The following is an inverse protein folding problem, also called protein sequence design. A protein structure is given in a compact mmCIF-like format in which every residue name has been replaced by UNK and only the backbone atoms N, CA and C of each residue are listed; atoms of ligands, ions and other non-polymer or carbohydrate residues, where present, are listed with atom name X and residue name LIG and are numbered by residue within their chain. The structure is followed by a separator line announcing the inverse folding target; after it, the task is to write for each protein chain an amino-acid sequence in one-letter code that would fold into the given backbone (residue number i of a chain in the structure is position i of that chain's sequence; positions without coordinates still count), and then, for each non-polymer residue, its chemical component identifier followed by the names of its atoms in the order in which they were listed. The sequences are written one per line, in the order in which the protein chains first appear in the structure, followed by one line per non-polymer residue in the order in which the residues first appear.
data_IF_237070602772
#
_entry.id   IF_237070602772
#
_cell.length_a   1.000
_cell.length_b   1.000
_cell.length_c   1.000
_cell.angle_alpha   90.00
_cell.angle_beta   90.00
_cell.angle_gamma   90.00
#
_symmetry.space_group_name_H-M   'P 1'
#
loop_
_entity.id
_entity.type
_entity.pdbx_description
1 polymer ?
#
# COMPACT_ATOMS: atom_id res chain seq x y z
N UNK A 1 16.12 13.72 9.11
CA UNK A 1 15.71 12.44 9.18
C UNK A 1 16.23 11.06 8.35
N UNK A 2 16.70 11.87 7.48
CA UNK A 2 17.58 10.82 6.64
C UNK A 2 18.75 10.19 6.98
N UNK A 3 19.52 11.02 7.49
CA UNK A 3 20.69 10.84 8.18
C UNK A 3 20.57 10.03 9.58
N UNK A 4 19.99 10.23 10.32
CA UNK A 4 19.25 9.74 11.50
C UNK A 4 18.75 7.95 10.73
N UNK A 5 17.86 7.74 10.02
CA UNK A 5 17.40 6.76 9.83
C UNK A 5 18.14 5.95 9.13
N UNK A 6 18.67 6.35 7.80
CA UNK A 6 19.64 5.12 7.21
C UNK A 6 21.21 5.35 8.01
N UNK A 7 21.32 6.31 7.78
CA UNK A 7 23.19 6.36 8.44
C UNK A 7 23.27 5.56 9.89
N UNK A 8 22.43 6.27 10.90
CA UNK A 8 22.85 6.39 12.09
C UNK A 8 21.85 5.19 12.81
N UNK A 9 20.75 5.05 12.03
CA UNK A 9 19.57 3.58 12.89
C UNK A 9 20.08 2.44 12.03
N UNK A 10 20.44 2.61 10.39
CA UNK A 10 20.63 1.47 9.93
C UNK A 10 19.72 1.35 8.93
N UNK A 11 18.62 1.39 9.23
CA UNK A 11 17.11 1.01 8.86
C UNK A 11 17.38 0.91 6.41
N UNK A 12 17.23 -0.34 6.65
CA UNK A 12 16.92 -0.41 5.02
C UNK A 12 15.81 -0.89 4.69
N UNK A 13 15.13 -1.36 3.39
CA UNK A 13 14.44 -2.10 2.61
C UNK A 13 15.31 -3.73 2.75
N UNK A 14 14.14 -5.10 3.22
CA UNK A 14 14.43 -6.07 3.11
C UNK A 14 14.35 -6.50 1.54
N UNK A 15 15.54 -6.47 0.78
CA UNK A 15 16.05 -6.90 0.05
C UNK A 15 15.95 -8.48 -0.44
N UNK A 16 15.92 -9.17 0.77
CA UNK A 16 15.32 -10.46 1.06
C UNK A 16 14.25 -11.09 -0.13
N UNK A 17 14.62 -11.99 -0.51
CA UNK A 17 13.64 -12.34 -1.59
C UNK A 17 11.90 -13.28 -0.98
N UNK A 18 12.56 -13.56 0.46
CA UNK A 18 11.00 -14.16 1.23
C UNK A 18 11.12 -12.45 2.21
N UNK A 19 11.74 -11.76 2.36
CA UNK A 19 11.35 -10.47 3.20
C UNK A 19 9.61 -10.00 2.99
N UNK A 20 8.70 -10.07 1.57
CA UNK A 20 7.87 -9.91 1.72
C UNK A 20 6.97 -11.10 2.52
N UNK A 21 7.38 -12.41 3.53
CA UNK A 21 6.90 -13.53 3.64
C UNK A 21 7.09 -13.25 5.31
N UNK A 22 8.04 -11.92 5.81
CA UNK A 22 8.48 -11.72 7.29
C UNK A 22 7.24 -10.63 7.72
N UNK A 23 6.04 -11.25 8.54
CA UNK A 23 5.19 -10.62 9.48
C UNK A 23 5.51 -8.91 10.12
N UNK A 24 7.19 -9.05 10.19
CA UNK A 24 7.80 -7.47 11.23
C UNK A 24 7.90 -6.75 10.04
N UNK A 25 8.09 -6.92 9.18
CA UNK A 25 8.49 -6.17 8.20
C UNK A 25 7.45 -4.92 7.41
N UNK A 26 6.27 -5.91 7.87
CA UNK A 26 5.21 -4.37 7.62
C UNK A 26 4.50 -3.71 8.60
N UNK A 27 5.39 -4.03 10.45
CA UNK A 27 4.99 -3.23 11.17
C UNK A 27 6.13 -2.14 11.57
N UNK A 28 5.79 -1.47 12.05
CA UNK A 28 6.81 -0.32 12.53
C UNK A 28 7.83 -0.73 13.89
N UNK A 29 7.19 -1.47 14.70
CA UNK A 29 8.11 -1.80 15.66
C UNK A 29 8.83 -3.31 15.29
N UNK A 30 8.60 -3.68 14.52
CA UNK A 30 9.65 -4.99 13.64
C UNK A 30 10.86 -3.75 12.89
N UNK A 31 10.47 -2.72 12.09
CA UNK A 31 11.20 -2.21 11.36
C UNK A 31 12.20 -1.43 12.28
N UNK A 32 11.58 -1.43 13.80
CA UNK A 32 12.38 -0.53 14.73
C UNK A 32 13.34 -1.51 15.11
N UNK A 33 13.24 -2.76 15.40
CA UNK A 33 13.85 -3.57 16.22
C UNK A 33 14.99 -4.72 15.06
N UNK A 34 14.42 -5.15 13.95
CA UNK A 34 14.94 -5.83 13.30
C UNK A 34 15.58 -4.75 12.12
N UNK A 35 15.79 -3.18 12.10
CA UNK A 35 16.45 -2.11 10.94
C UNK A 35 15.84 -2.36 9.57
N UNK A 36 14.99 -3.59 9.45
CA UNK A 36 14.67 -3.98 8.00
C UNK A 36 12.98 -3.73 8.01
N UNK A 37 12.52 -3.36 6.39
CA UNK A 37 11.08 -2.84 6.25
C UNK A 37 10.66 -2.62 5.22
N UNK A 38 9.28 -2.72 4.61
CA UNK A 38 8.66 -2.72 3.47
C UNK A 38 8.38 -1.18 2.67
N UNK A 39 8.08 -1.18 1.97
CA UNK A 39 7.08 0.33 1.48
C UNK A 39 6.05 0.80 2.09
N UNK A 40 5.58 -0.32 3.24
CA UNK A 40 4.62 0.22 4.08
C UNK A 40 5.45 0.85 5.38
N UNK A 41 6.00 -0.11 6.56
CA UNK A 41 6.63 0.20 7.64
C UNK A 41 7.75 1.79 7.56
N UNK A 42 8.42 1.76 6.11
CA UNK A 42 9.43 2.88 5.88
C UNK A 42 9.07 3.95 5.94
N UNK A 43 8.04 4.36 4.69
CA UNK A 43 6.88 5.63 4.88
C UNK A 43 6.45 5.84 6.06
N UNK A 44 6.18 5.23 6.97
CA UNK A 44 5.23 5.21 8.08
C UNK A 44 6.38 5.90 9.21
N UNK A 45 7.38 5.30 9.22
CA UNK A 45 8.10 5.88 10.07
C UNK A 45 8.69 7.44 9.49
N UNK A 46 8.69 7.97 9.02
CA UNK A 46 8.93 9.63 8.06
C UNK A 46 7.33 9.73 8.91
N UNK A 47 6.50 9.20 8.47
CA UNK A 47 5.40 10.17 8.78
C UNK A 47 5.34 10.36 10.39
N UNK A 48 5.32 9.15 10.85
CA UNK A 48 4.98 9.42 12.34
C UNK A 48 6.17 9.77 13.54
N UNK A 49 7.27 9.97 13.18
CA UNK A 49 8.67 11.37 13.45
C UNK A 49 8.21 12.66 12.61
N UNK A 50 7.95 12.42 11.47
CA UNK A 50 7.58 13.93 10.84
C UNK A 50 6.45 14.97 11.74
N UNK A 51 5.60 14.18 11.82
CA UNK A 51 4.11 14.48 12.90
C UNK A 51 4.37 15.43 13.90
N UNK A 52 5.72 14.09 14.76
CA UNK A 52 5.60 14.30 16.36
C UNK A 52 6.66 15.81 16.05
N UNK A 53 7.79 16.00 15.04
CA UNK A 53 8.12 16.79 14.96
C UNK A 53 7.56 18.62 14.28
N UNK A 54 6.33 18.31 14.34
CA UNK A 54 5.41 19.45 13.26
C UNK A 54 5.18 19.12 12.07
N UNK A 55 6.25 18.29 11.56
CA UNK A 55 5.98 18.30 10.23
C UNK A 55 5.15 17.95 9.45
N UNK A 56 4.13 18.81 8.22
CA UNK A 56 3.00 18.19 7.62
C UNK A 56 3.40 17.16 6.69
N UNK A 57 3.65 16.00 6.91
CA UNK A 57 3.89 14.75 6.25
C UNK A 57 2.68 13.97 6.28
N UNK A 58 2.36 13.29 5.15
CA UNK A 58 1.47 12.15 5.02
C UNK A 58 1.64 10.97 4.19
N UNK A 59 0.91 9.79 4.21
CA UNK A 59 1.39 8.93 3.28
C UNK A 59 0.59 8.79 1.72
N UNK A 60 0.58 8.52 0.77
CA UNK A 60 0.72 8.21 -0.28
C UNK A 60 0.75 6.88 -0.97
N UNK A 61 -0.43 6.71 -1.15
CA UNK A 61 -0.82 5.18 -1.91
C UNK A 61 -0.48 5.21 -3.74
N UNK A 62 0.42 4.30 -4.36
CA UNK A 62 -0.01 3.97 -5.30
C UNK A 62 -0.06 3.11 -5.72
N UNK A 63 -0.09 1.89 -6.95
CA UNK A 63 -0.62 0.32 -6.87
C UNK A 63 0.64 -0.18 -6.91
N UNK A 64 0.39 -1.25 -6.14
CA UNK A 64 1.65 -2.06 -5.03
C UNK A 64 3.21 -0.99 -4.35
N UNK A 65 2.19 -0.19 -3.87
CA UNK A 65 3.70 1.03 -3.30
C UNK A 65 3.27 2.26 -2.50
N UNK A 66 3.51 2.46 -1.41
CA UNK A 66 3.25 3.54 -0.71
C UNK A 66 4.80 4.44 0.08
N UNK A 67 4.47 5.43 -0.34
CA UNK A 67 5.68 6.58 0.18
C UNK A 67 5.24 7.92 0.88
N UNK A 68 6.00 8.69 1.42
CA UNK A 68 5.74 9.70 2.05
C UNK A 68 5.97 11.22 1.03
N UNK A 69 5.39 12.40 1.75
CA UNK A 69 4.65 13.16 1.14
C UNK A 69 4.53 14.30 2.69
N UNK A 70 5.66 15.81 1.96
CA UNK A 70 5.27 16.71 2.41
C UNK A 70 3.99 17.89 1.99
N UNK A 71 3.08 17.87 2.91
CA UNK A 71 1.56 18.32 2.12
C UNK A 71 1.80 19.57 2.30
N UNK A 72 2.23 20.68 1.47
CA UNK A 72 2.74 22.00 2.70
C UNK A 72 3.20 22.45 1.09
N UNK A 73 2.34 23.57 0.40
CA UNK A 73 3.04 24.71 -0.33
C UNK A 73 4.32 25.01 -0.75
N UNK A 74 4.99 25.33 0.59
CA UNK A 74 6.46 25.24 0.45
C UNK A 74 7.38 24.15 -0.25
N UNK A 75 6.78 23.00 -0.22
CA UNK A 75 7.37 21.69 -0.37
C UNK A 75 6.99 21.60 -1.50
N UNK A 76 6.79 21.88 -2.72
CA UNK A 76 6.01 21.23 -4.11
C UNK A 76 6.48 20.17 -4.77
N UNK A 77 7.76 19.71 -4.21
CA UNK A 77 8.43 18.30 -4.71
C UNK A 77 8.54 17.07 -3.17
N UNK A 78 7.64 17.44 -2.88
CA UNK A 78 7.85 16.86 -0.86
C UNK A 78 7.58 15.38 -1.13
N UNK A 79 7.67 14.66 -2.25
CA UNK A 79 7.80 13.18 -2.14
C UNK A 79 9.18 12.63 -1.74
N UNK A 80 8.79 11.54 -0.56
CA UNK A 80 9.74 11.05 -0.33
C UNK A 80 9.55 9.55 -0.58
N UNK A 81 11.03 9.05 -1.23
CA UNK A 81 11.13 7.36 -1.04
C UNK A 81 12.02 7.19 -0.07
N UNK A 82 10.96 6.39 1.08
CA UNK A 82 11.60 5.73 1.98
C UNK A 82 12.64 4.28 1.95
N UNK A 83 11.92 3.59 0.31
CA UNK A 83 12.69 2.69 0.63
C UNK A 83 13.45 2.99 -0.38
N UNK A 84 14.60 3.54 -0.80
CA UNK A 84 15.54 4.27 -1.66
C UNK A 84 15.96 5.04 -0.98
N UNK A 85 16.42 5.38 -0.19
CA UNK A 85 17.46 6.16 1.24
C UNK A 85 16.43 7.58 1.34
N UNK A 86 14.89 7.68 1.40
CA UNK A 86 14.54 9.22 1.00
C UNK A 86 14.75 10.13 0.09
N UNK A 87 15.41 9.59 -1.45
CA UNK A 87 15.18 10.54 -2.69
C UNK A 87 13.91 11.07 -2.83
N UNK A 88 13.83 11.62 -3.54
CA UNK A 88 13.10 12.84 -4.45
C UNK A 88 12.45 12.03 -5.66
N UNK A 89 11.24 12.00 -5.86
CA UNK A 89 10.57 11.22 -7.18
C UNK A 89 9.71 11.98 -7.19
N UNK A 90 9.76 13.02 -8.68
CA UNK A 90 8.36 13.50 -9.27
C UNK A 90 7.12 12.54 -9.23
N UNK A 91 6.15 13.38 -9.71
CA UNK A 91 4.38 12.75 -8.94
C UNK A 91 4.36 11.53 -10.54
N UNK A 92 5.24 12.50 -11.46
CA UNK A 92 4.87 11.58 -13.52
C UNK A 92 6.23 10.55 -13.14
N UNK A 93 7.44 10.55 -12.37
CA UNK A 93 7.81 9.06 -11.63
C UNK A 93 7.00 7.91 -11.01
N UNK A 94 5.97 8.19 -10.08
CA UNK A 94 5.50 7.47 -9.68
C UNK A 94 3.99 7.18 -10.39
N UNK A 95 3.45 7.88 -11.07
CA UNK A 95 2.35 7.77 -12.24
C UNK A 95 2.46 6.42 -13.32
N UNK A 96 4.18 7.24 -13.81
CA UNK A 96 4.48 6.18 -14.80
C UNK A 96 4.83 4.82 -14.55
N UNK A 97 5.96 4.78 -12.92
CA UNK A 97 6.33 3.63 -12.48
C UNK A 97 5.23 2.52 -11.92
N UNK A 98 4.43 3.24 -11.53
CA UNK A 98 2.70 2.56 -10.95
C UNK A 98 1.99 2.12 -11.97
N UNK A 99 1.79 2.77 -13.15
CA UNK A 99 1.39 2.53 -13.99
C UNK A 99 -0.32 3.35 -13.58
N UNK A 100 -0.40 4.19 -12.74
CA UNK A 100 -1.58 5.11 -12.10
C UNK A 100 -2.17 5.60 -13.29
N UNK A 101 -3.67 5.25 -13.68
CA UNK A 101 -4.73 5.61 -14.70
C UNK A 101 -5.33 6.59 -14.26
N UNK A 102 -5.80 6.95 -15.36
CA UNK A 102 -6.74 8.18 -14.73
C UNK A 102 -7.74 8.39 -14.45
N UNK A 103 -8.59 6.59 -14.15
CA UNK A 103 -9.85 6.70 -13.79
C UNK A 103 -9.12 7.01 -11.99
N UNK A 104 -8.53 6.10 -11.58
CA UNK A 104 -7.57 6.71 -10.39
C UNK A 104 -7.12 7.60 -9.85
N UNK A 105 -6.93 8.69 -10.57
CA UNK A 105 -6.39 10.03 -10.30
C UNK A 105 -7.66 10.48 -9.32
N UNK A 106 -9.21 10.17 -10.66
CA UNK A 106 -10.26 11.08 -10.26
C UNK A 106 -10.71 10.75 -9.58
N UNK A 107 -11.31 9.24 -9.02
CA UNK A 107 -11.28 8.67 -7.68
C UNK A 107 -11.08 9.29 -6.53
N UNK A 108 -9.09 9.69 -6.82
CA UNK A 108 -8.72 9.98 -5.54
C UNK A 108 -7.94 8.30 -4.82
N UNK A 109 -8.25 7.17 -5.35
CA UNK A 109 -7.95 6.32 -4.83
C UNK A 109 -6.24 6.02 -4.73
N UNK A 110 -5.82 6.74 -5.68
CA UNK A 110 -4.03 6.95 -6.27
C UNK A 110 -3.23 8.47 -6.03
N UNK A 111 -2.24 8.31 -5.85
CA UNK A 111 -1.46 9.91 -5.66
C UNK A 111 -1.78 10.93 -4.95
N UNK A 112 -2.87 10.73 -3.67
CA UNK A 112 -3.32 11.74 -3.20
C UNK A 112 -2.64 11.33 -1.48
N UNK A 113 -2.23 12.79 -1.11
CA UNK A 113 -2.11 12.61 0.84
C UNK A 113 -3.38 11.78 1.06
N UNK A 114 -3.11 10.61 2.04
CA UNK A 114 -4.16 10.16 3.15
C UNK A 114 -4.35 10.86 4.40
N UNK A 115 -5.49 10.78 4.31
CA UNK A 115 -5.95 11.52 5.92
C UNK A 115 -5.29 10.46 7.19
N UNK A 116 -5.17 11.31 8.58
CA UNK A 116 -4.82 10.49 9.60
C UNK A 116 -6.36 8.87 9.66
N UNK A 117 -7.68 9.33 9.48
CA UNK A 117 -8.28 8.27 9.46
C UNK A 117 -7.81 7.36 8.70
N UNK A 118 -7.67 7.80 7.04
CA UNK A 118 -6.86 6.63 5.80
C UNK A 118 -5.63 5.97 6.23
N UNK A 119 -5.03 6.68 6.86
CA UNK A 119 -3.38 5.86 7.34
C UNK A 119 -4.25 4.70 8.29
N UNK A 120 -5.04 4.99 8.99
CA UNK A 120 -5.39 4.02 9.99
C UNK A 120 -5.72 2.71 9.23
N UNK A 121 -6.84 3.04 8.34
CA UNK A 121 -7.19 2.10 7.34
C UNK A 121 -6.03 1.15 7.24
N UNK A 122 -5.16 1.81 5.96
CA UNK A 122 -3.69 1.02 5.84
C UNK A 122 -3.13 0.63 6.98
N UNK A 123 -2.91 0.95 8.11
CA UNK A 123 -2.43 0.27 8.83
C UNK A 123 -3.35 -1.15 8.95
N UNK A 124 -4.11 -1.11 9.48
CA UNK A 124 -5.60 -2.32 9.61
C UNK A 124 -5.01 -3.09 8.41
N UNK A 125 -4.86 -2.59 7.19
CA UNK A 125 -4.95 -3.70 5.67
C UNK A 125 -3.26 -4.42 6.11
N UNK A 126 -2.53 -3.81 6.48
CA UNK A 126 -1.34 -4.17 6.59
C UNK A 126 -1.52 -5.51 7.96
N UNK A 127 -2.18 -5.51 8.88
CA UNK A 127 -2.72 -6.52 9.95
C UNK A 127 -3.36 -7.75 9.31
N UNK A 128 -4.01 -6.93 8.29
CA UNK A 128 -5.10 -8.33 7.14
C UNK A 128 -3.81 -9.00 6.57
N UNK A 129 -2.68 -8.53 5.89
CA UNK A 129 -1.77 -9.07 5.33
C UNK A 129 -1.29 -10.02 5.68
N UNK A 130 -0.77 -9.70 7.44
CA UNK A 130 0.08 -10.40 8.07
C UNK A 130 -1.11 -11.93 8.83
N UNK A 131 -2.46 -11.53 8.77
CA UNK A 131 -3.50 -12.69 8.99
C UNK A 131 -3.48 -13.72 7.82
N UNK A 132 -3.17 -13.12 6.28
CA UNK A 132 -3.30 -13.99 4.80
C UNK A 132 -1.99 -14.60 4.89
N UNK A 133 -0.76 -14.22 5.56
CA UNK A 133 0.30 -15.16 5.45
C UNK A 133 0.28 -16.48 6.31
N UNK A 134 -0.51 -16.00 7.39
CA UNK A 134 -0.69 -17.32 8.20
C UNK A 134 -1.86 -18.44 8.06
N UNK A 135 -2.24 -17.93 6.69
CA UNK A 135 -3.38 -18.43 6.14
C UNK A 135 -4.67 -18.55 6.71
N UNK A 136 -4.98 -17.49 7.77
CA UNK A 136 -6.35 -16.89 8.38
C UNK A 136 -7.14 -16.11 7.21
N UNK A 137 -7.73 -16.88 6.46
CA UNK A 137 -8.55 -16.10 5.67
C UNK A 137 -10.22 -15.09 6.37
N UNK A 138 -10.10 -15.73 7.15
CA UNK A 138 -11.33 -15.43 8.26
C UNK A 138 -11.24 -14.09 8.78
N UNK A 139 -10.16 -14.00 10.06
CA UNK A 139 -9.64 -12.73 9.83
C UNK A 139 -9.23 -11.90 9.28
N UNK A 140 -8.48 -12.15 8.48
CA UNK A 140 -7.92 -11.10 6.92
C UNK A 140 -9.12 -10.53 6.50
N UNK A 141 -10.31 -11.53 6.24
CA UNK A 141 -11.35 -10.27 5.60
C UNK A 141 -11.88 -9.91 6.70
N UNK A 142 -12.20 -10.07 7.83
CA UNK A 142 -12.81 -9.01 8.61
C UNK A 142 -11.95 -7.63 8.74
N UNK A 143 -10.65 -7.93 8.93
CA UNK A 143 -9.84 -6.53 9.09
C UNK A 143 -9.70 -5.68 7.43
N UNK A 144 -9.88 -6.42 6.59
CA UNK A 144 -10.19 -5.60 5.06
C UNK A 144 -10.97 -4.69 5.21
N UNK A 145 -12.39 -5.39 5.30
CA UNK A 145 -13.67 -4.84 5.98
C UNK A 145 -13.65 -4.08 6.65
N UNK A 146 -12.81 -3.78 7.83
CA UNK A 146 -12.80 -2.29 8.69
C UNK A 146 -11.82 -1.64 8.12
N UNK A 147 -10.82 -2.39 7.44
CA UNK A 147 -10.06 -1.16 6.56
C UNK A 147 -10.79 -0.53 5.62
N UNK A 148 -11.73 -0.55 5.02
CA UNK A 148 -12.81 0.05 4.28
C UNK A 148 -13.64 1.28 4.59
N UNK A 149 -13.65 0.88 6.39
CA UNK A 149 -14.59 1.78 7.24
C UNK A 149 -13.69 3.43 7.06
N UNK A 150 -12.85 3.31 6.86
CA UNK A 150 -11.97 4.39 7.33
C UNK A 150 -11.30 4.88 6.03
N UNK A 151 -10.76 3.87 4.86
CA UNK A 151 -9.92 3.95 4.03
C UNK A 151 -11.25 3.50 2.75
N UNK A 152 -12.41 4.00 2.16
CA UNK A 152 -12.92 4.24 1.32
C UNK A 152 -13.18 3.58 0.00
N UNK A 153 -11.72 4.53 -0.52
CA UNK A 153 -11.18 4.73 -1.66
C UNK A 153 -10.09 4.07 -1.88
N UNK A 154 -9.42 2.58 -0.92
CA UNK A 154 -8.36 2.05 -1.05
C UNK A 154 -8.78 0.50 -2.27
N UNK A 155 -8.81 1.02 -3.57
CA UNK A 155 -9.00 -0.02 -4.66
C UNK A 155 -8.14 -1.49 -4.09
N UNK A 156 -6.56 -1.43 -3.96
CA UNK A 156 -6.40 -2.84 -3.63
C UNK A 156 -7.26 -3.64 -2.37
N UNK A 157 -8.08 -3.04 -1.47
CA UNK A 157 -8.30 -3.39 -0.44
C UNK A 157 -9.57 -4.67 -0.89
N UNK A 158 -10.90 -3.26 -1.82
CA UNK A 158 -11.76 -4.01 -2.51
C UNK A 158 -11.55 -5.40 -3.30
N UNK A 159 -10.01 -5.57 -3.78
CA UNK A 159 -9.31 -6.44 -4.60
C UNK A 159 -9.28 -7.97 -4.00
N UNK A 160 -8.48 -7.34 -2.79
CA UNK A 160 -8.52 -8.57 -1.68
C UNK A 160 -9.18 -8.61 -1.13
N UNK A 161 -10.59 -8.07 -0.94
CA UNK A 161 -11.67 -8.84 -0.40
C UNK A 161 -12.40 -9.56 -1.33
N UNK A 162 -12.65 -9.37 -2.47
CA UNK A 162 -12.88 -9.99 -3.63
C UNK A 162 -12.51 -11.47 -4.27
N UNK A 163 -10.93 -11.05 -4.02
CA UNK A 163 -10.44 -12.78 -4.27
C UNK A 163 -10.50 -13.49 -2.17
N UNK A 164 -10.57 -12.80 -1.48
CA UNK A 164 -10.86 -13.69 -0.26
C UNK A 164 -12.46 -14.13 -0.34
N UNK A 165 -13.35 -13.62 -1.17
CA UNK A 165 -14.73 -14.16 -1.29
C UNK A 165 -14.89 -15.34 -2.43
N UNK A 166 -13.80 -14.75 -3.66
CA UNK A 166 -13.56 -16.21 -4.92
C UNK A 166 -12.92 -17.31 -4.45
N UNK A 167 -11.98 -17.17 -3.09
CA UNK A 167 -11.32 -18.34 -2.32
C UNK A 167 -12.47 -19.46 -1.33
N UNK A 168 -13.57 -18.13 -0.97
CA UNK A 168 -14.72 -19.24 -0.45
C UNK A 168 -15.55 -19.77 -0.90
N UNK A 169 -15.54 -19.18 -2.31
CA UNK A 169 -16.80 -19.81 -3.30
C UNK A 169 -16.40 -20.95 -3.81
N UNK A 170 -14.81 -21.18 -4.03
CA UNK A 170 -14.03 -22.80 -4.33
C UNK A 170 -14.52 -23.98 -3.37
N UNK A 171 -14.25 -23.25 -1.64
CA UNK A 171 -14.58 -24.02 -0.62
C UNK A 171 -16.00 -24.45 -0.29
N UNK A 172 -16.80 -23.71 -0.59
CA UNK A 172 -18.11 -23.74 -0.34
C UNK A 172 -19.07 -24.74 -1.53
N UNK A 173 -20.46 -24.86 -1.25
CA UNK A 173 -21.07 -25.63 -2.43
C UNK A 173 -22.71 -25.08 -2.43
N UNK A 174 -23.36 -24.94 -3.72
CA UNK A 174 -24.66 -24.64 -4.01
C UNK A 174 -25.24 -23.07 -4.13
N UNK A 175 -26.22 -23.01 -3.11
CA UNK A 175 -26.17 -21.97 -2.83
C UNK A 175 -25.18 -20.76 -2.27
N UNK A 176 -24.55 -21.00 -1.17
CA UNK A 176 -23.53 -20.24 -0.07
C UNK A 176 -22.17 -20.25 -1.37
N UNK A 177 -21.67 -21.19 -2.44
CA UNK A 177 -21.09 -20.92 -3.42
C UNK A 177 -20.99 -19.77 -4.27
N UNK A 178 -22.27 -19.55 -4.96
CA UNK A 178 -23.31 -18.75 -5.95
C UNK A 178 -23.09 -17.43 -4.92
N UNK A 179 -23.73 -18.00 -3.57
CA UNK A 179 -23.79 -16.17 -2.81
C UNK A 179 -22.43 -15.40 -3.08
N UNK A 180 -21.53 -16.24 -2.75
CA UNK A 180 -19.67 -15.78 -2.51
C UNK A 180 -19.15 -15.08 -3.86
N UNK A 181 -19.52 -15.97 -5.20
CA UNK A 181 -19.08 -15.84 -6.71
C UNK A 181 -19.79 -13.85 -6.89
N UNK A 182 -21.16 -13.89 -5.81
CA UNK A 182 -21.61 -12.73 -6.71
C UNK A 182 -20.74 -11.65 -5.65
N UNK A 183 -20.78 -12.20 -4.70
CA UNK A 183 -19.76 -10.62 -3.79
C UNK A 183 -18.53 -10.73 -3.92
N UNK A 184 -17.41 -11.72 -5.04
CA UNK A 184 -16.84 -11.34 -5.26
C UNK A 184 -16.53 -10.57 -6.20
N UNK A 185 -17.27 -11.17 -7.63
CA UNK A 185 -17.28 -10.00 -8.50
C UNK A 185 -17.97 -8.76 -8.36
N UNK A 186 -19.02 -8.44 -7.69
CA UNK A 186 -19.42 -7.32 -7.44
C UNK A 186 -18.30 -6.17 -6.48
N UNK A 187 -17.44 -6.89 -5.64
CA UNK A 187 -16.44 -6.27 -4.93
C UNK A 187 -15.49 -5.61 -5.93
N UNK A 188 -14.80 -6.89 -6.94
CA UNK A 188 -13.98 -6.54 -8.01
C UNK A 188 -14.89 -5.62 -8.84
N UNK A 189 -16.11 -5.12 -8.93
CA UNK A 189 -16.48 -4.26 -9.89
C UNK A 189 -15.73 -2.60 -9.29
N UNK A 190 -16.15 -2.64 -8.04
CA UNK A 190 -16.15 -1.40 -6.72
C UNK A 190 -14.43 -1.36 -6.87
N UNK A 191 -13.42 -2.23 -6.99
CA UNK A 191 -12.52 -1.97 -7.24
C UNK A 191 -11.57 -1.16 -8.58
N UNK A 192 -12.20 -1.76 -9.52
CA UNK A 192 -12.05 -1.21 -11.00
C UNK A 192 -12.67 -0.13 -10.86
N UNK A 193 -13.91 -0.05 -10.61
CA UNK A 193 -14.30 1.81 -10.53
C UNK A 193 -13.91 2.72 -9.77
N UNK A 194 -12.58 2.51 -8.84
CA UNK A 194 -11.95 2.99 -8.35
C UNK A 194 -10.71 3.38 -9.41
N UNK A 195 -10.45 2.27 -10.01
CA UNK A 195 -9.43 2.45 -11.01
C UNK A 195 -8.12 1.39 -10.69
N UNK A 196 -8.67 0.53 -9.95
CA UNK A 196 -7.77 -0.62 -9.37
C UNK A 196 -6.46 -0.90 -10.79
N UNK A 197 -5.17 -1.36 -10.02
CA UNK A 197 -4.39 -1.31 -11.24
C UNK A 197 -3.63 -2.93 -10.94
N UNK A 198 -3.43 -3.79 -11.90
CA UNK A 198 -2.88 -5.11 -11.54
C UNK A 198 -2.21 -5.17 -11.17
N UNK A 199 -0.70 -5.93 -10.61
CA UNK A 199 0.17 -6.19 -10.09
C UNK A 199 1.24 -6.49 -11.32
N UNK A 200 0.89 -7.34 -12.45
CA UNK A 200 1.09 -7.46 -13.44
C UNK A 200 1.49 -5.78 -14.12
N UNK A 201 0.34 -5.09 -14.54
CA UNK A 201 0.14 -3.74 -15.14
C UNK A 201 1.53 -3.40 -14.30
N UNK A 202 1.54 -3.54 -13.27
CA UNK A 202 2.84 -2.28 -12.11
C UNK A 202 3.96 -2.88 -12.67
N UNK A 203 4.25 -4.31 -13.09
CA UNK A 203 5.32 -4.91 -13.29
C UNK A 203 5.81 -4.43 -14.65
N UNK A 204 4.90 -4.37 -15.75
CA UNK A 204 5.01 -3.90 -16.98
C UNK A 204 5.32 -2.53 -17.71
N UNK A 205 4.87 -1.42 -16.82
CA UNK A 205 4.78 -0.05 -16.64
C UNK A 205 6.66 0.23 -15.95
N UNK A 206 6.92 -0.60 -15.32
CA UNK A 206 8.07 -0.98 -14.63
C UNK A 206 9.34 -0.84 -15.69
N UNK A 207 9.04 -2.02 -15.85
CA UNK A 207 10.04 -2.72 -17.39
C UNK A 207 9.96 -1.03 -18.47
N UNK A 208 8.74 -1.01 -19.28
CA UNK A 208 8.69 0.20 -19.78
C UNK A 208 9.61 1.22 -19.51
N UNK A 209 9.46 1.58 -18.61
CA UNK A 209 10.48 3.00 -17.73
C UNK A 209 11.66 2.69 -17.77
N UNK A 210 12.47 1.11 -17.31
CA UNK A 210 13.41 1.12 -17.06
C UNK A 210 14.22 1.02 -18.37
N UNK A 211 13.23 0.63 -19.78
CA UNK A 211 13.64 0.85 -20.71
C UNK A 211 14.16 2.56 -21.57
N UNK A 212 13.30 3.19 -20.97
CA UNK A 212 13.24 4.47 -21.54
C UNK A 212 14.63 5.84 -21.00
N UNK A 213 14.88 4.93 -19.55
CA UNK A 213 16.13 5.22 -18.81
C UNK A 213 17.47 5.06 -19.39
N UNK A 214 17.58 3.98 -20.25
CA UNK A 214 18.88 4.17 -21.00
C UNK A 214 19.62 4.46 -22.03
#
# INVERSE_FOLDING_TARGET
MNTVFFQERGIRYDHDPQGREKPLNYLLHGLLETGKGMCFSMPLLYVAVGQRLGYPIALVCVPDHTFARYVDPAFPHGNIEATSGGKRFTDDDYIGRHGVNATALKSGAYMRALTLREHLGVLITCSAYIHALRKDVATCLQYLKASLTLAPRRAETYEQIAEAYSYYSKLTSGSESSSYALQAKATMRKAIDLGYVRIEDVQQARNNKGMAGR
#
